data_IF_562408466029
#
_entry.id   IF_562408466029
#
_cell.length_a   1.000
_cell.length_b   1.000
_cell.length_c   1.000
_cell.angle_alpha   90.00
_cell.angle_beta   90.00
_cell.angle_gamma   90.00
#
_symmetry.space_group_name_H-M   'P 1'
#
loop_
_entity.id
_entity.type
_entity.pdbx_description
1 polymer ?
#
# COMPACT_ATOMS: atom_id res chain seq x y z
N UNK A 1 41.36 -18.38 -47.54
CA UNK A 1 41.43 -16.61 -48.39
C UNK A 1 40.86 -16.85 -49.45
N UNK A 2 39.89 -16.23 -49.83
CA UNK A 2 39.32 -15.91 -51.18
C UNK A 2 37.90 -14.81 -51.32
N UNK A 3 38.72 -13.67 -51.36
CA UNK A 3 37.69 -12.44 -51.57
C UNK A 3 37.00 -12.72 -53.06
N UNK A 4 35.60 -12.35 -52.35
CA UNK A 4 35.00 -12.15 -53.84
C UNK A 4 33.80 -10.58 -53.81
N UNK A 5 34.70 -9.50 -54.16
CA UNK A 5 34.41 -8.50 -54.42
C UNK A 5 33.51 -8.54 -56.21
N UNK A 6 32.20 -7.97 -55.54
CA UNK A 6 31.40 -7.80 -56.66
C UNK A 6 30.93 -6.46 -56.77
N UNK A 7 31.13 -5.57 -57.46
CA UNK A 7 30.75 -4.02 -57.91
C UNK A 7 29.46 -3.50 -58.75
N UNK A 8 28.93 -2.93 -58.60
CA UNK A 8 27.70 -2.32 -59.30
C UNK A 8 26.56 -3.04 -59.44
N UNK A 9 25.17 -2.54 -60.23
CA UNK A 9 25.07 -1.16 -60.13
C UNK A 9 23.77 -0.95 -59.56
N UNK A 10 23.38 0.87 -59.59
CA UNK A 10 22.65 1.36 -58.73
C UNK A 10 20.83 0.96 -59.08
N UNK A 11 20.23 1.18 -58.89
CA UNK A 11 18.68 1.75 -59.36
C UNK A 11 18.02 2.62 -58.05
N UNK A 12 18.35 4.10 -58.48
CA UNK A 12 17.36 5.45 -57.39
C UNK A 12 16.05 5.42 -58.07
N UNK A 13 15.23 5.24 -56.93
CA UNK A 13 13.83 5.88 -56.54
C UNK A 13 13.86 6.75 -55.92
N UNK A 14 13.64 7.91 -55.92
CA UNK A 14 13.20 8.90 -55.52
C UNK A 14 11.82 9.39 -55.38
N UNK A 15 11.36 9.14 -53.78
CA UNK A 15 9.89 9.33 -53.94
C UNK A 15 9.94 10.14 -52.52
N UNK A 16 10.07 11.28 -53.07
CA UNK A 16 9.27 12.70 -52.33
C UNK A 16 7.77 12.67 -51.77
N UNK A 17 7.65 12.10 -50.24
CA UNK A 17 6.81 12.35 -49.97
C UNK A 17 7.09 13.47 -48.22
N UNK A 18 6.58 14.44 -49.09
CA UNK A 18 6.67 15.40 -47.62
C UNK A 18 5.18 15.63 -47.58
N UNK A 19 5.10 14.98 -45.99
CA UNK A 19 4.08 14.83 -45.27
C UNK A 19 4.44 14.64 -43.82
N UNK A 20 5.05 16.03 -43.37
CA UNK A 20 5.43 16.34 -41.92
C UNK A 20 4.11 15.81 -40.81
N UNK A 21 3.99 14.99 -40.63
CA UNK A 21 3.57 14.59 -39.16
C UNK A 21 4.22 14.22 -38.48
N UNK A 22 5.40 15.36 -37.96
CA UNK A 22 6.99 15.03 -37.00
C UNK A 22 5.40 15.22 -35.71
N UNK A 23 4.94 14.25 -35.06
CA UNK A 23 5.43 14.18 -33.37
C UNK A 23 4.95 12.35 -33.50
N UNK A 24 5.92 12.54 -33.41
CA UNK A 24 6.79 11.00 -32.55
C UNK A 24 5.38 10.88 -31.05
N UNK A 25 4.54 10.13 -31.29
CA UNK A 25 3.40 9.90 -30.40
C UNK A 25 4.06 8.78 -29.38
N UNK A 26 4.59 9.76 -28.37
CA UNK A 26 5.15 9.11 -27.29
C UNK A 26 3.89 8.29 -26.81
N UNK A 27 4.04 6.97 -27.05
CA UNK A 27 3.41 5.91 -25.58
C UNK A 27 3.82 6.04 -24.66
N UNK A 28 3.62 7.20 -24.29
CA UNK A 28 3.01 7.33 -22.43
C UNK A 28 2.29 5.84 -22.44
N UNK A 29 3.45 4.68 -22.09
CA UNK A 29 2.95 3.71 -21.08
C UNK A 29 2.52 4.44 -19.97
N UNK A 30 1.27 4.65 -19.85
CA UNK A 30 0.56 4.62 -18.49
C UNK A 30 1.24 3.68 -17.82
N UNK A 31 2.51 4.22 -17.01
CA UNK A 31 2.48 3.38 -15.78
C UNK A 31 1.71 3.10 -15.14
N UNK A 32 0.39 2.14 -15.21
CA UNK A 32 -0.89 1.90 -14.27
C UNK A 32 -0.31 2.09 -13.29
N UNK A 33 -0.25 2.72 -11.96
CA UNK A 33 -0.01 3.44 -10.95
C UNK A 33 -0.76 2.09 -10.14
N UNK A 34 0.31 1.11 -9.41
CA UNK A 34 -0.55 -0.25 -9.03
C UNK A 34 -1.53 0.26 -7.71
N UNK A 35 -2.59 -0.45 -7.83
CA UNK A 35 -3.69 -0.28 -7.15
C UNK A 35 -2.91 -0.38 -5.55
N UNK A 36 -3.73 0.43 -4.39
CA UNK A 36 -3.36 -0.20 -2.87
C UNK A 36 -3.28 -1.83 -2.61
N UNK A 37 -3.91 -2.11 -3.16
CA UNK A 37 -4.09 -3.79 -2.87
C UNK A 37 -3.39 -4.18 -3.36
N UNK A 38 -2.90 -4.02 -4.83
CA UNK A 38 -1.81 -4.81 -5.27
C UNK A 38 -0.83 -4.83 -4.87
N UNK A 39 -0.08 -3.21 -4.49
CA UNK A 39 1.07 -2.82 -3.70
C UNK A 39 1.02 -3.43 -2.52
N UNK A 40 0.08 -3.54 -1.57
CA UNK A 40 0.21 -4.38 -0.22
C UNK A 40 -0.03 -5.74 -0.53
N UNK A 41 -0.52 -6.29 -1.68
CA UNK A 41 -0.35 -8.06 -1.69
C UNK A 41 1.40 -8.39 -1.73
N UNK A 42 1.99 -7.38 -3.04
CA UNK A 42 3.63 -7.21 -3.04
C UNK A 42 3.89 -7.41 -1.78
N UNK A 43 3.79 -6.34 -0.86
CA UNK A 43 4.59 -6.09 0.21
C UNK A 43 4.32 -7.72 1.21
N UNK A 44 3.36 -7.61 1.45
CA UNK A 44 2.96 -9.00 2.09
C UNK A 44 3.78 -10.21 2.37
N UNK A 45 4.43 -10.25 1.35
CA UNK A 45 5.43 -11.34 1.20
C UNK A 45 7.05 -11.03 1.72
N UNK A 46 6.65 -9.75 1.75
CA UNK A 46 8.45 -9.06 2.88
C UNK A 46 8.69 -9.83 4.24
N UNK A 47 9.36 -9.37 4.65
CA UNK A 47 9.88 -10.10 5.92
C UNK A 47 9.77 -9.04 6.87
N UNK A 48 8.87 -9.50 8.32
CA UNK A 48 8.00 -8.60 8.71
C UNK A 48 8.98 -8.05 9.42
N UNK A 49 8.60 -6.59 9.76
CA UNK A 49 9.09 -5.62 11.23
C UNK A 49 7.90 -5.87 11.85
N UNK A 50 8.76 -6.86 13.20
CA UNK A 50 7.86 -7.58 14.34
C UNK A 50 7.57 -5.88 15.28
N UNK A 51 6.79 -5.71 16.08
CA UNK A 51 6.37 -4.80 16.81
C UNK A 51 5.28 -5.71 17.90
N UNK A 52 5.59 -5.08 18.76
CA UNK A 52 4.72 -5.36 20.48
C UNK A 52 3.29 -4.24 20.28
N UNK A 53 2.32 -4.19 20.29
CA UNK A 53 1.14 -3.26 20.54
C UNK A 53 1.05 -2.64 21.80
N UNK A 54 0.59 -1.60 21.98
CA UNK A 54 0.61 -1.06 23.23
C UNK A 54 -0.42 -1.32 23.75
N UNK A 55 -0.68 -1.24 25.00
CA UNK A 55 -2.09 -1.57 26.13
C UNK A 55 -2.33 -0.50 26.69
N UNK A 56 -3.08 0.64 25.94
CA UNK A 56 -3.81 1.69 26.29
C UNK A 56 -3.03 2.66 24.90
N UNK A 57 -4.34 3.61 24.41
CA UNK A 57 -3.93 4.92 23.58
C UNK A 57 -2.82 5.66 24.21
N UNK A 58 -3.40 5.90 25.57
CA UNK A 58 -2.50 6.82 26.57
C UNK A 58 -0.42 6.40 26.51
N UNK A 59 0.25 5.93 25.52
CA UNK A 59 1.73 5.21 24.94
C UNK A 59 1.46 4.74 24.16
N UNK A 60 0.34 4.49 23.06
CA UNK A 60 0.46 4.28 21.78
C UNK A 60 1.95 4.71 21.30
N UNK A 61 3.17 4.18 21.18
CA UNK A 61 4.96 4.44 20.97
C UNK A 61 4.94 3.70 19.91
N UNK A 62 4.25 2.64 19.64
CA UNK A 62 4.42 1.06 18.34
C UNK A 62 4.03 1.94 17.08
N UNK A 63 4.98 2.18 16.26
CA UNK A 63 4.55 3.12 15.42
C UNK A 63 4.90 2.43 13.79
N UNK A 64 3.71 2.34 13.23
CA UNK A 64 3.47 1.84 11.81
C UNK A 64 3.69 2.67 11.07
N UNK A 65 4.14 3.78 10.84
CA UNK A 65 4.13 5.10 9.73
C UNK A 65 5.20 4.80 8.81
N UNK A 66 5.99 3.82 8.78
CA UNK A 66 6.68 3.03 7.60
C UNK A 66 5.58 2.73 6.46
N UNK A 67 5.48 3.56 5.32
CA UNK A 67 4.71 3.30 4.32
C UNK A 67 5.74 1.63 3.84
N UNK A 68 4.53 0.94 2.60
CA UNK A 68 5.35 0.17 2.29
C UNK A 68 5.74 -1.24 2.99
N UNK A 69 4.89 -1.18 4.40
CA UNK A 69 6.18 -2.04 5.42
C UNK A 69 4.90 -3.21 5.42
N UNK A 70 5.72 -4.42 5.75
CA UNK A 70 4.57 -5.71 6.32
C UNK A 70 5.19 -5.56 7.87
N UNK A 71 3.87 -5.38 8.50
CA UNK A 71 4.00 -5.12 9.82
C UNK A 71 3.58 -6.70 10.51
N UNK A 72 4.52 -7.48 11.72
CA UNK A 72 4.19 -8.37 12.34
C UNK A 72 3.81 -7.94 13.86
N UNK A 73 2.58 -7.70 14.27
CA UNK A 73 1.79 -7.05 15.35
C UNK A 73 1.46 -8.20 16.22
N UNK A 74 2.40 -7.66 17.99
CA UNK A 74 1.80 -8.90 18.92
C UNK A 74 0.87 -7.66 19.59
N UNK A 75 -0.55 -8.70 19.57
CA UNK A 75 -1.46 -7.89 20.66
C UNK A 75 -1.14 -7.98 22.01
N UNK A 76 -1.98 -7.52 22.99
CA UNK A 76 -2.24 -8.00 23.85
C UNK A 76 -3.23 -8.84 25.06
N UNK A 77 -3.25 -9.86 25.53
CA UNK A 77 -4.52 -10.00 26.10
C UNK A 77 -5.13 -9.43 27.14
N UNK A 78 -6.74 -8.99 26.62
CA UNK A 78 -7.37 -8.22 27.47
C UNK A 78 -7.68 -8.65 28.93
N UNK A 79 -7.96 -9.83 29.06
CA UNK A 79 -7.36 -10.37 30.83
C UNK A 79 -6.65 -11.58 30.25
N UNK A 80 -6.17 -12.13 31.44
CA UNK A 80 -5.36 -13.40 31.21
C UNK A 80 -6.37 -14.56 31.24
N UNK A 81 -6.10 -14.93 30.05
CA UNK A 81 -7.21 -16.58 29.89
C UNK A 81 -8.36 -15.92 29.33
N UNK A 82 -8.51 -15.13 28.94
CA UNK A 82 -10.00 -14.38 27.84
C UNK A 82 -9.71 -15.35 26.12
N UNK A 83 -8.81 -15.02 26.12
CA UNK A 83 -8.41 -15.20 24.26
C UNK A 83 -8.91 -14.11 24.07
N UNK A 84 -9.27 -13.10 24.04
CA UNK A 84 -9.18 -12.10 23.70
C UNK A 84 -8.44 -10.96 23.69
N UNK A 85 -7.61 -10.53 22.42
CA UNK A 85 -6.60 -9.33 22.19
C UNK A 85 -6.99 -8.52 21.91
N UNK A 86 -5.93 -7.58 22.36
CA UNK A 86 -6.19 -6.03 22.15
C UNK A 86 -5.00 -4.95 21.81
N UNK A 87 -5.01 -4.23 20.93
CA UNK A 87 -3.69 -3.47 21.16
C UNK A 87 -3.72 -2.52 20.49
N UNK A 88 -2.92 -1.44 20.69
CA UNK A 88 -2.61 0.16 20.51
C UNK A 88 -1.61 0.22 19.58
N UNK A 89 -1.82 1.07 18.05
CA UNK A 89 -0.54 1.36 17.42
C UNK A 89 -0.56 2.78 17.32
N UNK A 90 0.32 3.69 16.99
CA UNK A 90 0.57 5.15 16.62
C UNK A 90 0.88 5.24 15.22
N UNK A 91 -0.26 5.95 14.58
CA UNK A 91 0.41 6.28 12.83
C UNK A 91 0.26 7.52 12.49
N UNK A 92 1.25 8.35 11.64
CA UNK A 92 1.59 9.12 11.35
C UNK A 92 0.95 9.59 9.66
N UNK A 93 -0.01 10.09 9.73
CA UNK A 93 -0.04 10.55 8.19
C UNK A 93 0.64 11.57 7.57
N UNK A 94 1.64 11.48 6.88
CA UNK A 94 2.27 12.23 6.45
C UNK A 94 1.75 13.50 5.29
N UNK A 95 0.29 13.11 4.34
CA UNK A 95 -0.51 14.03 4.00
C UNK A 95 -1.78 13.63 4.25
N UNK A 96 -2.65 14.56 3.54
CA UNK A 96 -4.44 14.34 3.36
C UNK A 96 -4.58 13.33 2.43
N UNK A 97 -4.92 12.35 2.70
CA UNK A 97 -5.15 11.05 1.76
C UNK A 97 -6.19 10.28 2.12
N UNK A 98 -6.89 9.36 1.30
CA UNK A 98 -7.68 8.32 1.87
C UNK A 98 -6.24 7.12 1.93
N UNK A 99 -6.23 6.38 3.16
CA UNK A 99 -5.32 5.03 3.72
C UNK A 99 -5.92 3.61 3.71
N UNK A 100 -5.42 2.88 3.40
CA UNK A 100 -6.08 1.19 3.07
C UNK A 100 -4.90 0.56 4.47
N UNK A 101 -6.07 0.40 5.05
CA UNK A 101 -4.80 -0.74 6.31
C UNK A 101 -5.64 -2.30 6.23
N UNK A 102 -4.61 -2.95 5.84
CA UNK A 102 -4.67 -4.37 5.37
C UNK A 102 -4.25 -5.09 6.80
N UNK A 103 -5.04 -6.58 6.97
CA UNK A 103 -4.90 -7.33 8.54
C UNK A 103 -5.08 -8.64 7.75
N UNK A 104 -4.24 -9.43 7.96
CA UNK A 104 -3.87 -10.94 7.60
C UNK A 104 -5.33 -11.47 8.31
N UNK A 105 -6.19 -11.18 9.06
CA UNK A 105 -7.30 -11.67 9.62
C UNK A 105 -7.97 -10.93 9.95
N UNK A 106 -9.39 -11.09 10.33
CA UNK A 106 -10.75 -10.54 10.32
C UNK A 106 -10.25 -9.97 12.02
N UNK A 107 -10.49 -8.72 11.88
CA UNK A 107 -10.32 -8.04 13.20
C UNK A 107 -11.39 -6.58 13.58
N UNK A 108 -11.43 -6.42 14.40
CA UNK A 108 -11.92 -5.27 14.76
C UNK A 108 -10.96 -3.95 15.01
N UNK A 109 -11.46 -3.08 13.96
CA UNK A 109 -9.99 -1.63 13.76
C UNK A 109 -10.77 -0.80 14.36
N UNK A 110 -10.35 0.35 14.61
CA UNK A 110 -10.63 1.83 14.50
C UNK A 110 -9.52 2.32 14.64
N UNK A 111 -9.84 3.50 13.95
CA UNK A 111 -9.01 4.69 13.94
C UNK A 111 -9.43 5.63 14.55
N UNK A 112 -8.01 6.57 15.58
CA UNK A 112 -8.79 7.40 16.43
C UNK A 112 -7.90 8.48 16.62
N UNK A 113 -8.46 9.71 16.32
CA UNK A 113 -8.05 10.71 16.58
C UNK A 113 -7.55 11.07 18.35
N UNK A 114 -6.66 12.36 18.03
CA UNK A 114 -5.64 12.60 19.10
C UNK A 114 -6.40 12.89 20.43
N UNK A 115 -7.72 13.20 20.00
CA UNK A 115 -9.00 13.49 21.07
C UNK A 115 -10.08 12.02 21.62
N UNK A 116 -9.39 10.59 20.99
CA UNK A 116 -10.08 9.64 21.10
C UNK A 116 -11.50 9.65 20.41
N UNK A 117 -11.75 10.11 19.47
CA UNK A 117 -12.71 10.06 18.58
C UNK A 117 -12.55 9.22 17.60
N UNK A 118 -13.19 8.20 17.17
CA UNK A 118 -12.73 6.92 16.21
C UNK A 118 -13.70 7.68 14.76
N UNK A 119 -12.96 7.81 13.82
CA UNK A 119 -13.10 8.16 12.42
C UNK A 119 -14.00 7.01 11.84
N UNK A 120 -14.67 7.28 10.77
CA UNK A 120 -15.78 6.39 9.67
C UNK A 120 -14.66 5.44 9.04
N UNK A 121 -14.74 4.25 9.39
CA UNK A 121 -13.99 3.35 8.43
C UNK A 121 -14.72 2.22 7.33
N UNK A 122 -14.57 2.35 6.17
CA UNK A 122 -14.89 1.42 5.33
C UNK A 122 -14.22 -0.13 5.37
N UNK A 123 -14.76 -1.37 5.49
CA UNK A 123 -13.86 -2.41 5.68
C UNK A 123 -15.08 -3.52 3.84
N UNK A 124 -13.71 -4.11 3.34
CA UNK A 124 -13.58 -5.05 2.39
C UNK A 124 -12.98 -5.62 2.97
N UNK A 125 -13.21 -6.94 2.28
CA UNK A 125 -12.58 -8.43 1.96
C UNK A 125 -11.06 -7.79 0.96
N UNK A 126 -10.32 -8.40 0.79
CA UNK A 126 -9.00 -8.46 -0.07
C UNK A 126 -8.86 -9.82 -0.83
N UNK A 127 -9.36 -9.49 -2.36
CA UNK A 127 -9.31 -10.78 -3.03
C UNK A 127 -7.83 -10.72 -3.95
N UNK A 128 -7.87 -11.84 -3.80
CA UNK A 128 -6.46 -11.72 -4.64
C UNK A 128 -5.23 -12.02 -4.23
N UNK A 129 -5.00 -11.71 -2.74
CA UNK A 129 -4.18 -11.62 -1.69
C UNK A 129 -4.39 -13.33 -0.69
N UNK A 130 -3.53 -13.63 -0.67
CA UNK A 130 -3.86 -15.14 0.49
C UNK A 130 -3.45 -14.33 1.53
N UNK A 131 -2.28 -13.48 1.94
CA UNK A 131 -1.75 -12.99 2.95
C UNK A 131 -2.83 -12.14 3.73
N UNK A 132 -3.32 -11.66 2.83
CA UNK A 132 -4.49 -10.32 3.67
C UNK A 132 -5.85 -11.02 3.50
N UNK A 133 -6.97 -10.32 4.39
CA UNK A 133 -8.19 -10.97 4.83
C UNK A 133 -9.00 -9.81 4.45
N UNK A 134 -8.47 -8.62 5.31
CA UNK A 134 -9.55 -7.13 5.37
C UNK A 134 -8.52 -5.91 4.81
N UNK A 135 -9.23 -5.28 4.50
CA UNK A 135 -8.96 -3.90 4.04
C UNK A 135 -9.84 -3.28 4.84
N UNK A 136 -9.54 -1.76 5.90
CA UNK A 136 -10.29 -1.22 6.27
C UNK A 136 -9.76 0.60 5.62
N UNK A 137 -10.53 1.46 4.71
CA UNK A 137 -10.55 2.75 4.15
C UNK A 137 -10.38 3.60 5.24
N UNK A 138 -9.99 4.40 5.18
CA UNK A 138 -10.14 5.40 6.20
C UNK A 138 -10.05 6.94 5.33
N UNK A 139 -10.38 7.96 6.02
CA UNK A 139 -9.86 9.56 5.16
C UNK A 139 -9.40 9.64 6.01
N UNK A 140 -7.67 10.43 6.21
CA UNK A 140 -6.82 10.84 7.35
C UNK A 140 -6.25 12.02 6.36
N UNK A 141 -6.36 13.16 7.84
CA UNK A 141 -5.08 14.86 7.31
C UNK A 141 -4.08 14.32 8.27
N UNK A 142 -3.20 15.33 7.06
CA UNK A 142 -1.80 15.00 7.85
C UNK A 142 -1.35 15.15 9.31
N UNK A 143 -1.41 14.30 9.67
CA UNK A 143 -1.66 14.17 11.54
C UNK A 143 -1.07 12.81 12.10
N UNK A 144 -1.00 12.97 13.16
CA UNK A 144 -0.79 11.62 14.03
C UNK A 144 -2.51 11.09 14.18
N UNK A 145 -2.66 9.67 14.21
CA UNK A 145 -3.87 9.07 14.65
C UNK A 145 -3.05 7.84 15.51
N UNK A 146 -4.20 7.41 16.30
CA UNK A 146 -4.67 5.97 17.06
C UNK A 146 -5.11 4.99 16.20
N UNK A 147 -4.28 3.41 16.23
CA UNK A 147 -5.24 2.13 15.54
C UNK A 147 -4.91 1.43 16.38
N UNK A 148 -6.60 1.48 17.32
CA UNK A 148 -7.12 0.39 17.97
C UNK A 148 -7.43 -0.73 17.16
N UNK A 149 -6.65 -1.89 17.32
CA UNK A 149 -6.43 -3.29 17.04
C UNK A 149 -7.34 -4.47 17.90
N UNK A 150 -8.61 -4.99 17.83
CA UNK A 150 -8.84 -6.67 18.58
C UNK A 150 -9.06 -7.32 17.73
N UNK A 151 -8.53 -8.50 17.62
CA UNK A 151 -8.48 -9.81 17.36
C UNK A 151 -8.94 -11.24 18.06
N UNK A 152 -10.09 -11.83 18.17
CA UNK A 152 -10.66 -13.16 18.74
C UNK A 152 -9.84 -14.18 18.52
N UNK A 153 -8.78 -14.41 17.28
CA UNK A 153 -8.12 -15.14 16.53
C UNK A 153 -6.87 -15.59 17.25
N UNK A 154 -6.07 -15.02 17.85
CA UNK A 154 -4.78 -15.36 18.59
C UNK A 154 -4.06 -13.93 18.66
N UNK A 155 -2.90 -13.96 19.23
CA UNK A 155 -2.13 -12.28 19.65
C UNK A 155 -1.75 -12.05 18.59
N UNK A 156 -1.42 -11.91 17.58
CA UNK A 156 -0.63 -12.07 16.44
C UNK A 156 -1.39 -11.65 14.63
N UNK A 157 -1.08 -10.81 14.75
CA UNK A 157 -1.54 -10.39 12.96
C UNK A 157 -0.03 -9.81 12.38
N UNK A 158 -0.43 -9.87 10.43
CA UNK A 158 0.29 -9.12 10.26
C UNK A 158 -0.84 -8.17 9.60
N UNK A 159 -0.24 -6.46 9.63
CA UNK A 159 -0.30 -5.55 8.94
C UNK A 159 0.28 -4.37 7.85
N UNK A 160 -0.22 -4.25 7.46
CA UNK A 160 0.20 -2.73 6.25
C UNK A 160 -0.66 -2.13 6.07
N UNK A 161 0.01 -0.61 5.59
CA UNK A 161 -0.63 0.68 6.09
C UNK A 161 -0.08 1.01 4.29
N UNK A 162 -1.09 1.60 3.32
CA UNK A 162 -0.76 2.43 2.25
C UNK A 162 -1.92 3.15 1.67
N UNK A 163 -1.40 4.80 1.37
CA UNK A 163 -2.06 5.35 0.73
C UNK A 163 -2.64 5.35 -0.11
N UNK A 164 -4.11 5.30 -0.81
CA UNK A 164 -4.72 5.46 -2.18
C UNK A 164 -3.74 6.75 -3.20
N UNK A 165 -2.99 5.99 -4.25
CA UNK A 165 -1.93 7.20 -4.80
C UNK A 165 -3.16 8.28 -5.12
N UNK A 166 -3.35 9.54 -4.46
CA UNK A 166 -4.24 10.64 -5.57
C UNK A 166 -3.19 11.20 -6.29
N UNK A 167 -3.98 11.27 -7.73
CA UNK A 167 -3.21 11.39 -9.36
C UNK A 167 -3.53 12.83 -8.59
N UNK A 168 -1.82 13.30 -8.81
CA UNK A 168 -1.78 14.31 -9.03
C UNK A 168 -2.17 15.20 -10.34
N UNK A 169 -3.22 15.48 -10.37
CA UNK A 169 -4.07 16.26 -11.64
C UNK A 169 -2.23 17.34 -12.08
N UNK A 170 -1.82 17.14 -12.81
CA UNK A 170 -0.93 18.22 -13.43
C UNK A 170 -1.76 19.43 -14.20
N UNK A 171 -1.73 20.15 -13.49
CA UNK A 171 -2.32 21.42 -13.63
C UNK A 171 -1.57 22.31 -14.62
#
# INVERSE_FOLDING_TARGET
MKWHVFLSLAMVSLILGAGCGEGEDHDHQAHEESSAEEEACSHAQDSPTTLAASTGIAGASADVSQGHTLYEVTLNETEVGSGEYRGYLSFEAPEHADYMIFTSSAVELSVLTSADVALETRVSEVDGCVELMQAHRVSLDAQRYVIELGSAGGPTLSLIIESEAHDHDHD
#
